data_IF_242426868806
#
_entry.id   IF_242426868806
#
_cell.length_a   1.000
_cell.length_b   1.000
_cell.length_c   1.000
_cell.angle_alpha   90.00
_cell.angle_beta   90.00
_cell.angle_gamma   90.00
#
_symmetry.space_group_name_H-M   'P 1'
#
loop_
_entity.id
_entity.type
_entity.pdbx_description
1 polymer ?
#
# COMPACT_ATOMS: atom_id res chain seq x y z
N UNK A 1 13.33 3.64 -2.97
CA UNK A 1 13.29 2.55 -2.46
C UNK A 1 13.27 1.06 -2.91
N UNK A 2 14.43 0.29 -2.62
CA UNK A 2 14.40 -1.29 -2.80
C UNK A 2 13.80 -1.68 -1.90
N UNK A 3 13.72 -2.79 -2.32
CA UNK A 3 13.25 -3.84 -1.07
C UNK A 3 13.80 -3.93 0.32
N UNK A 4 15.18 -4.24 -0.11
CA UNK A 4 15.82 -4.38 1.16
C UNK A 4 15.75 -3.24 2.42
N UNK A 5 15.32 -1.59 1.94
CA UNK A 5 15.01 -0.29 2.73
C UNK A 5 13.79 -0.60 3.32
N UNK A 6 13.06 -1.80 3.13
CA UNK A 6 11.73 -2.40 3.69
C UNK A 6 12.29 -3.02 5.32
N UNK A 7 12.27 -2.43 6.09
CA UNK A 7 12.44 -2.29 7.55
C UNK A 7 11.88 -3.45 8.26
N UNK A 8 10.54 -3.14 8.36
CA UNK A 8 9.75 -4.08 8.74
C UNK A 8 8.20 -4.13 7.36
N UNK A 9 8.56 -5.23 6.79
CA UNK A 9 7.23 -5.86 5.78
C UNK A 9 5.93 -5.57 6.19
N UNK A 10 5.66 -5.85 7.13
CA UNK A 10 4.24 -5.74 8.13
C UNK A 10 3.99 -4.31 8.01
N UNK A 11 4.70 -3.28 7.98
CA UNK A 11 4.64 -1.76 8.25
C UNK A 11 5.44 -0.82 6.92
N UNK A 12 5.13 -1.68 5.49
CA UNK A 12 5.99 -1.14 4.80
C UNK A 12 6.44 0.80 4.77
N UNK A 13 5.69 1.02 4.86
CA UNK A 13 5.23 2.94 4.69
C UNK A 13 5.73 3.30 6.15
N UNK A 14 6.71 2.56 7.15
CA UNK A 14 6.75 3.17 8.26
C UNK A 14 8.19 4.18 8.52
N UNK A 15 9.12 3.96 7.44
CA UNK A 15 9.91 3.95 6.87
C UNK A 15 10.31 5.93 6.46
N UNK A 16 8.65 5.84 5.58
CA UNK A 16 8.51 6.95 5.10
C UNK A 16 8.49 8.06 6.62
N UNK A 17 7.88 7.62 7.79
CA UNK A 17 7.57 8.89 8.55
C UNK A 17 8.48 9.13 9.30
N UNK A 18 9.16 8.06 9.94
CA UNK A 18 10.44 8.01 10.01
C UNK A 18 11.82 8.71 9.85
N UNK A 19 12.19 8.70 8.37
CA UNK A 19 12.85 8.96 7.31
C UNK A 19 12.51 10.72 7.28
N UNK A 20 11.46 11.02 7.33
CA UNK A 20 10.20 12.53 7.00
C UNK A 20 11.22 13.23 8.47
N UNK A 21 10.66 12.25 9.72
CA UNK A 21 10.64 13.25 10.60
C UNK A 21 12.24 13.06 11.37
N UNK A 22 13.00 12.45 11.07
CA UNK A 22 14.35 12.04 11.11
C UNK A 22 15.47 12.93 10.37
N UNK A 23 14.63 13.51 9.19
CA UNK A 23 15.75 13.89 8.05
C UNK A 23 16.10 13.29 7.52
N UNK A 24 16.24 11.76 6.96
CA UNK A 24 16.71 10.75 6.23
C UNK A 24 15.55 10.86 4.88
N UNK A 25 14.83 11.77 4.78
CA UNK A 25 13.83 11.85 3.77
C UNK A 25 13.57 13.38 3.58
N UNK A 26 13.37 13.97 2.09
CA UNK A 26 13.08 14.62 1.79
C UNK A 26 11.08 14.77 1.11
N UNK A 27 10.71 16.19 0.93
CA UNK A 27 9.85 16.17 -0.43
C UNK A 27 10.33 15.96 -1.34
N UNK A 28 12.06 16.17 -2.11
CA UNK A 28 12.15 15.81 -3.28
C UNK A 28 12.52 14.01 -3.32
N UNK A 29 12.52 13.30 -2.03
CA UNK A 29 12.74 12.09 -2.35
C UNK A 29 11.15 11.23 -3.62
N UNK A 30 11.62 10.99 -4.47
CA UNK A 30 10.86 10.20 -5.82
C UNK A 30 9.33 9.54 -4.76
N UNK A 31 9.60 8.58 -3.68
CA UNK A 31 8.40 8.24 -3.01
C UNK A 31 7.37 9.24 -2.87
N UNK A 32 7.98 10.61 -2.35
CA UNK A 32 7.58 11.19 -1.27
C UNK A 32 5.92 11.85 -1.99
N UNK A 33 6.59 12.55 -3.20
CA UNK A 33 5.64 13.40 -4.29
C UNK A 33 4.35 12.35 -4.56
N UNK A 34 4.36 11.45 -5.20
CA UNK A 34 3.46 10.64 -5.14
C UNK A 34 2.40 10.05 -3.89
N UNK A 35 2.81 10.07 -2.68
CA UNK A 35 2.22 9.76 -1.36
C UNK A 35 1.42 11.41 -0.99
N UNK A 36 1.76 12.44 -1.18
CA UNK A 36 1.27 13.74 -1.09
C UNK A 36 -0.14 13.68 -1.57
N UNK A 37 0.65 13.60 -2.96
CA UNK A 37 -0.51 13.65 -4.65
C UNK A 37 -1.85 12.52 -4.04
N UNK A 38 -1.25 11.15 -3.68
CA UNK A 38 -2.51 10.02 -2.78
C UNK A 38 -3.20 10.73 -1.86
N UNK A 39 -2.54 11.15 -0.99
CA UNK A 39 -3.23 11.53 0.46
C UNK A 39 -4.01 13.18 -0.02
N UNK A 40 -3.20 13.75 -0.85
CA UNK A 40 -4.60 15.04 -0.96
C UNK A 40 -6.13 14.36 -2.31
N UNK A 41 -5.37 13.68 -2.87
CA UNK A 41 -6.67 12.99 -3.85
C UNK A 41 -7.47 12.31 -3.07
N UNK A 42 -7.61 11.78 -1.82
CA UNK A 42 -8.38 11.31 -1.16
C UNK A 42 -8.68 11.52 -0.12
N UNK A 43 -8.59 13.49 0.43
CA UNK A 43 -9.28 14.41 1.37
C UNK A 43 -9.88 15.20 -0.06
N UNK A 44 -9.73 15.40 -0.75
CA UNK A 44 -10.36 16.38 -2.08
C UNK A 44 -9.57 17.59 -2.38
N UNK A 45 -8.75 17.43 -1.57
CA UNK A 45 -7.73 18.70 -2.34
C UNK A 45 -6.99 18.23 -3.57
N UNK A 46 -6.42 19.50 -4.01
CA UNK A 46 -5.93 19.31 -5.42
C UNK A 46 -4.47 18.55 -5.10
N UNK A 47 -4.11 17.69 -5.94
CA UNK A 47 -2.93 16.57 -5.80
C UNK A 47 -2.12 17.51 -6.49
N UNK A 48 -1.93 18.19 -7.54
CA UNK A 48 -0.79 18.86 -8.42
C UNK A 48 -0.67 20.19 -7.60
N UNK A 49 -1.08 20.76 -6.86
CA UNK A 49 -0.41 22.36 -5.74
C UNK A 49 0.82 21.77 -5.46
N UNK A 50 1.57 22.94 -5.20
CA UNK A 50 2.95 22.84 -4.72
C UNK A 50 3.16 22.29 -3.54
N UNK A 51 3.82 21.49 -3.12
CA UNK A 51 4.23 20.46 -1.87
C UNK A 51 4.52 21.76 -0.79
N UNK A 52 3.94 21.79 0.52
CA UNK A 52 4.39 22.77 1.39
C UNK A 52 4.76 21.51 2.50
N UNK A 53 5.19 22.43 3.31
CA UNK A 53 5.93 21.69 4.26
C UNK A 53 4.51 21.31 5.59
N UNK A 54 3.64 21.63 5.47
CA UNK A 54 2.63 21.10 6.25
C UNK A 54 2.20 20.02 5.40
N UNK A 55 1.95 20.00 4.10
CA UNK A 55 1.70 18.28 3.25
C UNK A 55 2.64 17.12 4.04
N UNK A 56 3.70 17.67 4.33
CA UNK A 56 4.64 17.06 4.86
C UNK A 56 4.31 16.12 6.34
N UNK A 57 3.50 17.23 7.13
CA UNK A 57 3.10 16.96 8.82
C UNK A 57 1.75 16.43 8.42
N UNK A 58 0.73 16.78 7.58
CA UNK A 58 -0.48 16.17 7.25
C UNK A 58 -0.21 14.62 6.79
N UNK A 59 0.77 14.51 5.67
CA UNK A 59 0.99 12.89 5.20
C UNK A 59 1.47 12.19 6.32
N UNK A 60 2.72 12.53 7.34
CA UNK A 60 3.20 11.65 8.25
C UNK A 60 2.03 11.07 9.11
N UNK A 61 1.52 12.15 9.73
CA UNK A 61 -0.06 11.94 10.79
C UNK A 61 -1.15 11.00 10.01
N UNK A 62 -1.39 10.90 8.89
CA UNK A 62 -1.77 10.20 8.15
C UNK A 62 -1.38 8.93 7.89
N UNK A 63 -0.42 8.91 7.41
CA UNK A 63 0.12 7.30 7.35
C UNK A 63 0.56 6.61 8.74
N UNK A 64 0.53 7.64 9.82
CA UNK A 64 0.80 7.17 11.17
C UNK A 64 -0.84 6.54 11.99
N UNK A 65 -1.38 7.58 11.48
CA UNK A 65 -3.17 6.92 12.09
C UNK A 65 -3.45 5.98 10.86
N UNK A 66 -3.17 5.53 9.77
CA UNK A 66 -3.39 4.57 9.14
C UNK A 66 -2.90 2.90 9.62
N UNK A 67 -1.26 3.35 10.23
CA UNK A 67 -0.57 1.98 10.39
C UNK A 67 -0.89 1.86 11.80
N UNK A 68 -1.44 2.96 13.12
CA UNK A 68 -2.34 2.12 14.09
C UNK A 68 -3.63 1.94 13.92
N UNK A 69 -4.47 2.25 13.01
CA UNK A 69 -5.93 1.80 12.81
C UNK A 69 -5.83 -0.13 12.59
N UNK A 70 -6.93 -0.49 13.65
CA UNK A 70 -7.05 -1.91 13.20
C UNK A 70 -8.87 -1.64 12.90
N UNK A 71 -9.04 -2.13 11.63
CA UNK A 71 -10.41 -2.75 11.39
C UNK A 71 -11.14 -3.02 12.27
N UNK A 72 -12.54 -2.44 12.50
CA UNK A 72 -13.72 -3.47 13.42
C UNK A 72 -14.30 -4.48 12.36
N UNK A 73 -15.18 -4.88 12.33
CA UNK A 73 -15.85 -6.34 12.09
C UNK A 73 -16.60 -5.57 10.78
N UNK A 74 -17.10 -4.63 10.68
CA UNK A 74 -18.35 -4.06 10.20
C UNK A 74 -17.38 -3.49 8.97
N UNK A 75 -16.16 -2.76 9.06
CA UNK A 75 -15.35 -1.81 7.79
C UNK A 75 -14.70 -3.81 7.25
N UNK A 76 -14.69 -4.84 7.82
CA UNK A 76 -13.91 -6.02 7.39
C UNK A 76 -14.71 -6.95 6.09
N UNK A 77 -15.91 -6.98 6.84
CA UNK A 77 -17.36 -7.64 5.96
C UNK A 77 -17.72 -6.80 5.07
N UNK A 78 -17.01 -5.26 4.58
CA UNK A 78 -18.15 -4.67 3.74
C UNK A 78 -16.36 -4.70 2.48
N UNK A 79 -15.16 -4.66 3.28
CA UNK A 79 -13.86 -4.65 2.77
C UNK A 79 -14.02 -5.64 1.47
N UNK A 80 -13.17 -4.80 0.06
CA UNK A 80 -12.88 -6.24 -0.47
C UNK A 80 -12.28 -6.85 -0.33
N UNK A 81 -12.05 -8.22 -1.31
CA UNK A 81 -11.06 -9.04 -1.20
C UNK A 81 -9.75 -9.21 -2.01
N UNK A 82 -8.66 -9.20 -1.71
CA UNK A 82 -7.59 -9.73 -2.60
C UNK A 82 -6.92 -10.76 -2.00
N UNK A 83 -7.04 -11.67 -3.35
CA UNK A 83 -6.39 -13.22 -3.23
C UNK A 83 -5.48 -12.75 -4.09
N UNK A 84 -4.70 -14.01 -4.21
CA UNK A 84 -3.58 -14.23 -4.65
C UNK A 84 -2.59 -12.88 -5.21
N UNK A 85 -2.52 -12.60 -3.64
CA UNK A 85 -1.90 -10.99 -3.52
C UNK A 85 -0.34 -11.41 -3.67
N UNK A 86 0.44 -10.61 -3.76
CA UNK A 86 2.16 -10.19 -3.32
C UNK A 86 2.52 -8.66 -3.23
N UNK A 87 3.35 -8.90 -2.11
CA UNK A 87 3.86 -7.51 -1.54
C UNK A 87 4.82 -7.09 -2.93
N UNK A 88 5.05 -6.04 -3.49
CA UNK A 88 5.68 -5.41 -4.77
C UNK A 88 5.83 -3.89 -4.31
N UNK A 89 7.35 -3.65 -4.37
CA UNK A 89 7.62 -1.72 -5.04
C UNK A 89 7.46 -1.51 -6.34
N UNK A 90 6.57 -0.55 -6.32
CA UNK A 90 5.86 -0.17 -7.74
C UNK A 90 6.56 1.54 -7.64
N UNK A 91 7.26 2.38 -8.10
CA UNK A 91 7.63 3.29 -8.30
C UNK A 91 8.00 3.51 -6.81
N UNK A 92 9.13 3.30 -5.88
CA UNK A 92 9.62 3.57 -4.60
C UNK A 92 8.44 3.36 -3.75
N UNK A 93 7.65 2.54 -3.98
CA UNK A 93 5.93 2.63 -2.99
C UNK A 93 6.08 1.20 -3.27
N UNK A 94 5.65 0.96 -1.43
CA UNK A 94 5.10 -0.68 -1.05
C UNK A 94 3.83 -0.53 -1.62
N UNK A 95 3.43 -1.68 -2.39
CA UNK A 95 1.69 -1.68 -2.79
C UNK A 95 1.27 -3.42 -2.47
N UNK A 96 0.56 -3.38 -2.51
CA UNK A 96 -0.33 -5.02 -2.78
C UNK A 96 -0.55 -5.13 -4.10
N UNK A 97 -0.14 -6.50 -4.65
CA UNK A 97 -0.79 -6.69 -5.95
C UNK A 97 -1.47 -7.49 -5.86
N UNK A 98 -2.26 -8.47 -6.95
CA UNK A 98 -3.86 -9.51 -6.55
C UNK A 98 -4.75 -9.09 -7.27
N UNK A 99 -5.30 -10.56 -7.10
CA UNK A 99 -6.98 -10.64 -7.85
C UNK A 99 -8.04 -10.06 -7.06
N UNK A 100 -8.69 -8.96 -7.29
CA UNK A 100 -9.39 -8.16 -6.23
C UNK A 100 -11.00 -8.67 -6.48
N UNK A 101 -11.70 -9.02 -5.30
CA UNK A 101 -13.12 -9.07 -5.58
C UNK A 101 -14.36 -8.35 -4.53
N UNK A 102 -15.52 -8.14 -4.75
CA UNK A 102 -16.39 -6.99 -3.78
C UNK A 102 -15.90 -5.40 -4.12
N UNK A 103 -14.93 -5.31 -5.05
CA UNK A 103 -14.72 -3.70 -5.09
C UNK A 103 -15.18 -2.61 -5.78
N UNK A 104 -15.61 -1.72 -5.28
CA UNK A 104 -16.82 -1.47 -6.28
C UNK A 104 -17.12 -0.26 -7.40
N UNK A 105 -15.02 -0.23 -7.95
CA UNK A 105 -14.99 0.19 -9.11
C UNK A 105 -14.75 -0.80 -10.04
N UNK A 106 -13.90 -1.95 -9.21
CA UNK A 106 -13.44 -3.02 -10.15
C UNK A 106 -14.41 -4.12 -10.20
N UNK A 107 -13.96 -4.85 -11.48
CA UNK A 107 -14.61 -6.17 -12.02
C UNK A 107 -14.41 -7.20 -11.01
N UNK A 108 -15.06 -8.14 -10.65
CA UNK A 108 -14.66 -9.34 -10.07
C UNK A 108 -13.50 -10.08 -10.72
N UNK A 109 -12.81 -10.21 -9.59
CA UNK A 109 -11.28 -10.71 -10.20
C UNK A 109 -10.32 -10.02 -11.18
N UNK A 110 -10.61 -8.52 -11.28
CA UNK A 110 -9.43 -7.83 -11.97
C UNK A 110 -8.38 -8.03 -10.78
N UNK A 111 -6.85 -8.23 -11.63
CA UNK A 111 -5.97 -8.18 -11.49
C UNK A 111 -5.36 -6.61 -10.70
N UNK A 112 -5.17 -6.49 -9.86
CA UNK A 112 -4.70 -4.91 -9.35
C UNK A 112 -3.77 -4.45 -8.68
N UNK A 113 -3.23 -3.66 -9.04
CA UNK A 113 -2.52 -2.66 -7.75
C UNK A 113 -2.77 -1.55 -6.91
N UNK A 114 -2.55 -1.75 -5.86
CA UNK A 114 -3.58 -1.19 -4.64
C UNK A 114 -2.80 0.00 -4.41
N UNK A 115 -3.56 0.92 -4.10
CA UNK A 115 -2.95 2.04 -2.83
C UNK A 115 -1.62 1.74 -2.04
N UNK A 116 -0.55 2.64 -2.01
CA UNK A 116 0.42 2.30 -1.44
C UNK A 116 0.00 1.68 0.53
N UNK A 117 0.65 0.36 0.30
CA UNK A 117 0.14 -0.22 1.68
C UNK A 117 1.09 0.25 2.69
N UNK A 118 -0.24 0.89 3.47
CA UNK A 118 0.66 0.62 5.15
C UNK A 118 1.23 0.04 5.99
N UNK A 119 -0.13 -0.91 6.13
CA UNK A 119 -0.02 -2.18 7.65
C UNK A 119 -0.75 -3.52 6.96
N UNK A 120 -0.18 -4.44 7.20
CA UNK A 120 -0.56 -6.10 6.58
C UNK A 120 -0.49 -6.61 7.78
N UNK A 121 -1.58 -7.15 8.03
CA UNK A 121 -1.84 -8.51 9.36
C UNK A 121 -2.13 -9.38 8.90
N UNK A 122 -0.98 -10.31 8.10
CA UNK A 122 -1.41 -11.64 7.43
C UNK A 122 -2.14 -13.02 8.11
N UNK A 123 -1.21 -12.41 9.94
CA UNK A 123 -1.94 -13.42 10.88
C UNK A 123 -3.69 -13.45 10.88
N UNK A 124 -4.11 -12.17 10.84
CA UNK A 124 -5.47 -11.63 10.80
C UNK A 124 -6.29 -11.55 9.71
N UNK A 125 -5.67 -11.62 8.47
CA UNK A 125 -6.15 -12.05 7.42
C UNK A 125 -6.62 -10.16 6.48
N UNK A 126 -6.11 -9.13 7.05
CA UNK A 126 -6.65 -8.37 6.49
C UNK A 126 -5.10 -7.00 5.78
N UNK A 127 -5.32 -6.58 5.26
CA UNK A 127 -4.40 -5.08 5.05
C UNK A 127 -4.98 -3.81 5.07
N UNK A 128 -4.24 -3.42 5.41
CA UNK A 128 -4.58 -1.53 4.78
C UNK A 128 -4.05 -0.19 4.14
N UNK A 129 -4.40 0.08 3.00
CA UNK A 129 -3.66 0.74 2.11
C UNK A 129 -3.92 2.18 2.26
N UNK A 130 -3.71 3.41 2.06
CA UNK A 130 -4.19 4.60 1.64
C UNK A 130 -5.53 4.45 1.33
N UNK A 131 -5.93 3.74 0.53
CA UNK A 131 -7.91 4.25 0.44
C UNK A 131 -8.59 3.39 1.15
N UNK A 132 -8.31 1.80 1.47
CA UNK A 132 -9.22 1.15 2.01
C UNK A 132 -8.38 0.04 3.15
N UNK A 133 -8.79 -0.52 4.02
CA UNK A 133 -8.95 -1.74 3.91
C UNK A 133 -9.22 -3.05 3.09
N UNK A 134 -8.79 -3.79 3.18
CA UNK A 134 -8.84 -5.27 2.30
C UNK A 134 -8.75 -6.71 3.17
N UNK A 135 -9.71 -7.25 3.01
CA UNK A 135 -9.27 -8.77 3.28
C UNK A 135 -8.73 -9.64 2.11
N UNK A 136 -7.29 -10.51 2.96
CA UNK A 136 -6.95 -11.42 1.74
C UNK A 136 -6.96 -12.82 2.30
N UNK A 137 -7.02 -13.00 0.84
CA UNK A 137 -7.20 -14.66 0.19
C UNK A 137 -5.93 -14.87 0.83
N UNK A 138 -5.46 -16.15 -0.07
CA UNK A 138 -4.34 -16.86 -0.25
C UNK A 138 -3.18 -16.44 -0.80
N UNK A 139 -1.90 -16.32 -0.40
CA UNK A 139 -1.14 -15.09 -1.46
C UNK A 139 -0.38 -15.93 -2.36
N UNK A 140 0.21 -15.45 -3.21
CA UNK A 140 0.60 -16.08 -4.52
C UNK A 140 1.77 -15.24 -5.79
N UNK A 141 2.57 -15.49 -5.93
CA UNK A 141 3.72 -14.64 -5.98
C UNK A 141 4.10 -14.48 -7.17
N UNK A 142 3.08 -15.53 -8.04
CA UNK A 142 2.53 -15.96 -9.87
C UNK A 142 2.42 -14.57 -10.21
N UNK A 143 1.25 -13.84 -9.26
CA UNK A 143 0.85 -12.64 -10.01
C UNK A 143 1.44 -12.07 -10.33
N UNK A 144 2.47 -12.14 -9.36
CA UNK A 144 3.88 -10.42 -10.14
C UNK A 144 4.31 -10.96 -11.42
N UNK A 145 4.73 -12.25 -11.65
CA UNK A 145 5.29 -12.34 -13.00
C UNK A 145 4.18 -12.26 -14.14
N UNK A 146 2.90 -12.66 -13.88
CA UNK A 146 1.62 -12.59 -14.83
C UNK A 146 1.42 -11.15 -14.88
N UNK A 147 1.86 -10.27 -14.02
CA UNK A 147 1.24 -8.77 -14.24
C UNK A 147 2.47 -8.03 -14.78
N UNK A 148 3.92 -8.25 -14.44
CA UNK A 148 5.27 -8.25 -15.26
C UNK A 148 4.68 -8.44 -17.10
N UNK A 149 4.38 -9.70 -17.40
CA UNK A 149 4.24 -10.40 -18.84
C UNK A 149 2.97 -9.38 -19.44
N UNK A 150 1.99 -8.80 -18.76
CA UNK A 150 0.95 -8.40 -19.35
C UNK A 150 1.14 -6.56 -19.35
N UNK A 151 2.45 -6.42 -18.86
CA UNK A 151 2.95 -5.05 -18.95
C UNK A 151 2.09 -3.77 -17.97
N UNK A 152 1.40 -4.21 -16.98
CA UNK A 152 1.04 -3.85 -15.96
C UNK A 152 1.37 -3.24 -14.73
N UNK A 153 2.96 -4.07 -14.37
CA UNK A 153 3.56 -3.78 -13.71
C UNK A 153 5.22 -3.37 -14.66
N UNK A 154 5.82 -2.28 -14.07
CA UNK A 154 6.80 -1.84 -14.97
C UNK A 154 8.02 -2.61 -14.45
N UNK A 155 8.93 -3.29 -15.52
CA UNK A 155 10.12 -3.59 -15.49
C UNK A 155 11.03 -3.54 -14.21
N UNK A 156 10.99 -1.98 -13.49
CA UNK A 156 11.73 -1.53 -12.11
C UNK A 156 10.95 -1.95 -11.21
N UNK A 157 9.63 -2.98 -11.27
CA UNK A 157 8.82 -3.25 -9.93
C UNK A 157 9.88 -4.15 -9.71
N UNK A 158 9.93 -4.41 -7.98
CA UNK A 158 10.47 -5.49 -7.12
C UNK A 158 9.23 -6.06 -6.02
N UNK A 159 9.35 -7.27 -5.84
CA UNK A 159 8.87 -8.00 -4.87
C UNK A 159 9.41 -7.36 -3.67
N UNK A 160 9.01 -7.71 -3.21
CA UNK A 160 9.58 -7.85 -1.31
C UNK A 160 8.27 -8.91 -0.14
N UNK A 161 9.62 -9.35 0.41
CA UNK A 161 8.74 -10.69 1.20
C UNK A 161 7.60 -10.29 2.66
N UNK A 162 6.84 -10.41 2.34
CA UNK A 162 5.98 -10.59 3.27
C UNK A 162 5.77 -11.88 3.99
N UNK A 163 5.94 -11.80 5.65
CA UNK A 163 5.89 -12.99 5.88
C UNK A 163 4.39 -13.83 5.99
N UNK A 164 4.06 -15.02 5.69
CA UNK A 164 3.06 -15.67 5.72
C UNK A 164 2.92 -16.26 7.10
N UNK A 165 1.86 -15.33 7.92
CA UNK A 165 1.80 -15.99 9.11
C UNK A 165 0.35 -16.37 9.37
N UNK A 166 -0.37 -16.91 7.99
CA UNK A 166 -2.05 -17.49 8.15
C UNK A 166 -2.39 -16.65 8.70
N UNK A 167 -3.97 -16.25 7.88
CA UNK A 167 -4.83 -16.08 8.69
C UNK A 167 -6.20 -15.46 7.17
N UNK A 168 -5.87 -16.58 6.54
CA UNK A 168 -7.14 -16.68 5.20
C UNK A 168 -8.08 -16.79 5.49
N UNK A 169 -9.00 -16.04 5.10
CA UNK A 169 -10.18 -16.52 5.22
C UNK A 169 -11.28 -16.50 4.12
#
# INVERSE_FOLDING_TARGET
MTPDDIADPLRPLQYVTDGLRGGALTESDPGITPLVRTHRLLNGTCPFAAILRQDIFDLCDHIDSLAGAVPDLSALETAPCIERWCGVVVEDLPVLVGLVTGHPRLRQGARTVTSPLVRIASDQGWARTFSRYYRLGRPDQSVFTALLAEGRLRSGARRFDIPDLGGWA
#
